data_IF_017421863520
#
_entry.id   IF_017421863520
#
_cell.length_a   1.000
_cell.length_b   1.000
_cell.length_c   1.000
_cell.angle_alpha   90.00
_cell.angle_beta   90.00
_cell.angle_gamma   90.00
#
_symmetry.space_group_name_H-M   'P 1'
#
loop_
_entity.id
_entity.type
_entity.pdbx_description
1 polymer ?
#
# COMPACT_ATOMS: atom_id res chain seq x y z
N UNK A 1 3.86 29.29 7.59
CA UNK A 1 3.04 29.15 9.01
C UNK A 1 4.32 27.87 9.53
N UNK A 2 4.60 27.64 10.77
CA UNK A 2 5.28 26.35 11.07
C UNK A 2 4.12 25.47 11.08
N UNK A 3 4.41 24.20 10.29
CA UNK A 3 3.67 23.27 10.78
C UNK A 3 3.21 22.49 12.09
N UNK A 4 2.50 22.29 12.69
CA UNK A 4 2.07 21.29 13.83
C UNK A 4 2.87 20.10 13.36
N UNK A 5 3.66 19.83 14.62
CA UNK A 5 4.32 18.45 14.60
C UNK A 5 3.39 17.32 14.71
N UNK A 6 3.49 16.07 14.08
CA UNK A 6 3.24 14.89 14.74
C UNK A 6 3.30 14.51 16.21
N UNK A 7 2.57 14.41 16.76
CA UNK A 7 2.42 14.36 17.86
C UNK A 7 2.14 12.28 18.28
N UNK A 8 2.65 11.75 18.68
CA UNK A 8 2.47 10.12 18.96
C UNK A 8 2.09 9.76 20.51
N UNK A 9 1.23 9.20 20.47
CA UNK A 9 0.37 8.67 21.91
C UNK A 9 0.33 7.66 22.03
N UNK A 10 0.58 6.57 23.06
CA UNK A 10 0.04 5.47 23.23
C UNK A 10 -0.86 5.42 24.29
N UNK A 11 -2.26 5.17 24.11
CA UNK A 11 -3.13 5.15 25.20
C UNK A 11 -3.58 3.98 26.16
N UNK A 12 -4.14 3.69 27.13
CA UNK A 12 -4.04 2.49 28.10
C UNK A 12 -4.57 1.65 27.82
N UNK A 13 -5.39 1.44 26.37
CA UNK A 13 -5.48 0.51 26.01
C UNK A 13 -4.64 -0.58 24.87
N UNK A 14 -3.66 0.34 24.74
CA UNK A 14 -2.52 0.15 23.13
C UNK A 14 -2.57 0.71 22.30
N UNK A 15 -4.03 1.08 21.92
CA UNK A 15 -4.08 1.90 20.76
C UNK A 15 -2.91 3.10 20.93
N UNK A 16 -2.23 3.15 19.78
CA UNK A 16 -1.45 4.48 19.38
C UNK A 16 -1.88 5.16 18.15
N UNK A 17 -2.14 6.58 18.53
CA UNK A 17 -2.45 7.83 18.23
C UNK A 17 -1.62 8.30 17.56
N UNK A 18 -1.91 8.59 16.38
CA UNK A 18 -0.63 9.68 15.48
C UNK A 18 -1.57 11.10 15.39
N UNK A 19 -1.38 12.49 16.54
CA UNK A 19 -2.30 13.20 16.25
C UNK A 19 -1.18 14.46 15.38
N UNK A 20 -2.44 15.10 14.64
CA UNK A 20 -1.88 16.83 14.04
C UNK A 20 -2.77 17.39 14.19
N UNK A 21 -2.30 18.54 14.79
CA UNK A 21 -3.72 20.18 14.65
C UNK A 21 -3.44 20.49 13.63
N UNK A 22 -4.31 20.48 12.91
CA UNK A 22 -4.47 21.24 11.53
C UNK A 22 -5.51 22.56 12.00
N UNK A 23 -5.45 23.87 11.14
CA UNK A 23 -6.04 24.63 11.21
C UNK A 23 -7.57 24.77 10.06
N UNK A 24 -7.32 23.89 9.01
CA UNK A 24 -8.39 23.40 8.21
C UNK A 24 -9.31 23.22 8.42
N UNK A 25 -10.41 23.54 7.60
CA UNK A 25 -11.78 23.39 7.75
C UNK A 25 -12.30 21.70 7.65
N UNK A 26 -11.18 21.33 7.03
CA UNK A 26 -11.22 19.04 6.63
C UNK A 26 -11.08 18.88 7.35
N UNK A 27 -11.64 17.58 8.22
CA UNK A 27 -10.53 16.72 9.36
C UNK A 27 -10.42 15.18 8.79
N UNK A 28 -9.22 14.49 8.59
CA UNK A 28 -8.85 13.44 8.48
C UNK A 28 -9.15 12.31 9.32
N UNK A 29 -9.07 11.08 9.55
CA UNK A 29 -9.48 10.14 10.00
C UNK A 29 -8.90 8.78 9.66
N UNK A 30 -7.80 8.26 9.98
CA UNK A 30 -7.76 6.84 9.48
C UNK A 30 -7.31 5.74 10.60
N UNK A 31 -8.08 4.58 10.21
CA UNK A 31 -8.12 3.47 11.55
C UNK A 31 -6.79 2.32 10.74
N UNK A 32 -5.83 2.43 11.19
CA UNK A 32 -4.75 1.26 10.48
C UNK A 32 -5.16 -0.23 11.34
N UNK A 33 -5.03 -1.36 10.74
CA UNK A 33 -4.63 -2.52 11.67
C UNK A 33 -3.50 -3.13 10.62
N UNK A 34 -2.37 -4.25 11.36
CA UNK A 34 -1.77 -4.69 11.08
C UNK A 34 -2.67 -6.17 10.28
N UNK A 35 -2.07 -6.62 9.35
CA UNK A 35 -2.42 -7.54 9.11
C UNK A 35 -2.87 -7.99 7.38
N UNK A 36 -3.98 -7.64 6.35
CA UNK A 36 -4.06 -7.63 5.04
C UNK A 36 -4.29 -9.27 4.78
N UNK A 37 -4.18 -9.20 3.20
CA UNK A 37 -4.06 -10.43 2.62
C UNK A 37 -3.17 -11.41 3.10
N UNK A 38 -1.76 -11.18 4.09
CA UNK A 38 -0.94 -11.65 4.46
C UNK A 38 -0.97 -12.77 5.27
N UNK A 39 -1.84 -12.03 6.30
CA UNK A 39 -3.21 -13.17 7.21
C UNK A 39 -3.73 -14.02 7.43
N UNK A 40 -4.59 -13.95 6.10
CA UNK A 40 -5.10 -14.84 5.73
C UNK A 40 -5.18 -16.68 5.93
N UNK A 41 -5.89 -17.01 6.50
CA UNK A 41 -5.81 -18.93 6.45
C UNK A 41 -5.32 -18.76 5.14
N UNK A 42 -4.68 -19.89 4.77
CA UNK A 42 -4.14 -20.16 3.51
C UNK A 42 -5.38 -21.09 2.89
N UNK A 43 -6.10 -21.24 3.25
CA UNK A 43 -7.62 -21.99 2.35
C UNK A 43 -8.73 -20.85 1.96
N UNK A 44 -8.46 -19.84 3.04
CA UNK A 44 -8.96 -18.65 2.33
C UNK A 44 -8.64 -17.20 2.01
N UNK A 45 -7.88 -17.71 0.51
CA UNK A 45 -7.26 -16.49 -0.12
C UNK A 45 -8.65 -15.40 -0.53
N UNK A 46 -8.81 -14.13 -0.46
CA UNK A 46 -9.01 -12.90 -0.43
C UNK A 46 -10.01 -12.73 0.54
N UNK A 47 -10.04 -12.98 2.04
CA UNK A 47 -11.07 -12.93 3.30
C UNK A 47 -10.61 -11.62 3.55
N UNK A 48 -9.40 -10.92 3.58
CA UNK A 48 -9.17 -9.77 4.27
C UNK A 48 -10.26 -8.41 3.03
N UNK A 49 -9.71 -8.72 1.75
CA UNK A 49 -10.82 -7.84 0.84
C UNK A 49 -11.83 -7.88 0.97
N UNK A 50 -12.49 -9.10 0.99
CA UNK A 50 -13.92 -9.76 1.38
C UNK A 50 -14.63 -8.84 2.31
N UNK A 51 -13.55 -8.97 3.95
CA UNK A 51 -13.88 -8.26 4.98
C UNK A 51 -14.18 -6.75 4.48
N UNK A 52 -13.42 -6.34 3.73
CA UNK A 52 -13.68 -5.19 3.51
C UNK A 52 -14.47 -4.23 3.31
N UNK A 53 -15.52 -5.10 1.77
CA UNK A 53 -16.54 -5.20 1.38
C UNK A 53 -17.79 -5.58 2.26
N UNK A 54 -17.89 -6.67 3.01
CA UNK A 54 -18.96 -6.38 4.23
C UNK A 54 -18.66 -5.76 5.53
N UNK A 55 -17.19 -4.84 5.73
CA UNK A 55 -17.67 -3.83 6.67
C UNK A 55 -18.66 -2.77 7.11
N UNK A 56 -19.48 -2.73 5.78
CA UNK A 56 -20.07 -1.20 5.52
C UNK A 56 -21.33 -2.07 5.45
N UNK A 57 -22.05 -3.17 5.59
CA UNK A 57 -22.82 -3.90 5.06
C UNK A 57 -24.06 -4.05 6.61
N UNK A 58 -23.51 -3.42 7.67
CA UNK A 58 -24.12 -3.93 9.12
C UNK A 58 -23.27 -4.13 10.28
N UNK A 59 -23.92 -3.01 11.33
CA UNK A 59 -23.24 -3.66 12.83
C UNK A 59 -24.44 -4.14 13.22
N UNK A 60 -24.66 -4.16 14.67
CA UNK A 60 -25.36 -4.77 15.66
C UNK A 60 -26.52 -3.60 15.67
N UNK A 61 -26.06 -2.46 15.85
CA UNK A 61 -27.15 -1.24 15.80
C UNK A 61 -27.46 -0.21 14.61
N UNK A 62 -26.88 -0.50 13.29
CA UNK A 62 -26.90 -0.20 12.15
C UNK A 62 -27.06 -1.05 11.00
N UNK A 63 -28.50 -0.53 9.97
CA UNK A 63 -28.59 -1.47 8.61
C UNK A 63 -27.49 -0.05 7.58
N UNK A 64 -26.68 -0.87 6.33
CA UNK A 64 -25.92 -0.73 5.56
C UNK A 64 -26.13 0.61 5.01
N UNK A 65 -27.32 0.54 4.64
CA UNK A 65 -27.94 2.16 3.96
C UNK A 65 -27.54 3.08 5.36
N UNK A 66 -27.87 3.20 6.41
CA UNK A 66 -27.50 4.26 7.36
C UNK A 66 -26.15 4.39 7.53
N UNK A 67 -25.10 3.23 7.58
CA UNK A 67 -23.66 3.19 7.46
C UNK A 67 -23.35 4.08 6.32
N UNK A 68 -23.71 3.96 5.11
CA UNK A 68 -23.55 4.30 3.67
C UNK A 68 -23.58 5.67 3.45
N UNK A 69 -24.92 6.18 3.98
CA UNK A 69 -25.33 7.63 3.61
C UNK A 69 -24.79 8.33 5.14
N UNK A 70 -24.14 8.22 6.16
CA UNK A 70 -24.39 8.42 7.62
C UNK A 70 -23.26 9.87 7.42
N UNK A 71 -22.21 10.00 6.58
CA UNK A 71 -21.12 10.78 6.19
C UNK A 71 -21.20 11.83 4.83
N UNK A 72 -22.18 10.73 3.74
CA UNK A 72 -22.45 11.67 2.85
C UNK A 72 -23.30 12.32 2.63
N UNK A 73 -24.40 12.46 3.43
CA UNK A 73 -25.51 13.29 3.58
C UNK A 73 -25.11 14.77 4.43
N UNK A 74 -23.88 14.87 4.59
CA UNK A 74 -23.18 15.52 4.99
C UNK A 74 -21.88 16.02 4.57
N UNK A 75 -21.64 15.79 3.35
CA UNK A 75 -20.59 15.64 2.31
C UNK A 75 -18.98 15.32 2.59
N UNK A 76 -19.06 14.22 3.41
CA UNK A 76 -17.95 13.63 4.12
C UNK A 76 -18.01 12.26 3.18
N UNK A 77 -16.48 11.94 3.51
CA UNK A 77 -16.12 10.49 2.62
C UNK A 77 -15.65 9.51 3.44
N UNK A 78 -16.38 8.19 3.49
CA UNK A 78 -15.89 7.33 3.88
C UNK A 78 -15.57 5.39 2.93
N UNK A 79 -13.87 5.43 3.42
CA UNK A 79 -13.38 4.34 2.64
C UNK A 79 -12.93 3.64 3.03
N UNK A 80 -12.23 2.27 2.17
CA UNK A 80 -11.38 1.74 2.87
C UNK A 80 -10.58 0.72 2.25
N UNK A 81 -9.31 0.25 2.48
CA UNK A 81 -8.78 -0.64 1.52
C UNK A 81 -7.70 -1.39 2.47
N UNK A 82 -7.69 -2.79 1.36
CA UNK A 82 -6.86 -4.10 1.60
C UNK A 82 -5.39 -3.93 0.87
N UNK A 83 -4.33 -3.96 1.55
CA UNK A 83 -3.26 -4.30 1.22
C UNK A 83 -2.72 -5.42 1.27
N UNK A 84 -1.54 -6.29 0.96
CA UNK A 84 -1.19 -7.36 1.59
C UNK A 84 -0.71 -7.44 3.38
N UNK A 85 -0.19 -6.38 4.00
CA UNK A 85 0.13 -6.26 5.92
C UNK A 85 -1.00 -5.57 5.91
N UNK A 86 -1.80 -4.67 5.56
CA UNK A 86 -2.40 -3.50 6.02
C UNK A 86 -3.95 -3.89 6.01
N UNK A 87 -5.00 -3.24 6.82
CA UNK A 87 -6.00 -2.90 6.52
C UNK A 87 -6.63 -1.62 6.61
N UNK A 88 -6.89 -0.76 6.48
CA UNK A 88 -7.34 0.70 6.81
C UNK A 88 -8.93 1.21 6.33
N UNK A 89 -9.53 1.71 7.77
CA UNK A 89 -10.41 2.59 7.08
C UNK A 89 -10.66 4.13 7.51
N UNK A 90 -10.90 4.56 6.71
CA UNK A 90 -10.70 6.18 6.27
C UNK A 90 -11.94 6.99 6.21
N UNK A 91 -11.54 8.15 6.76
CA UNK A 91 -12.71 9.25 6.17
C UNK A 91 -12.14 10.79 6.03
N UNK A 92 -13.48 11.67 5.19
CA UNK A 92 -12.98 12.64 4.71
C UNK A 92 -14.13 13.30 5.39
N UNK A 93 -13.91 14.50 6.07
CA UNK A 93 -15.12 15.13 7.00
C UNK A 93 -14.79 16.71 7.14
N UNK A 94 -15.59 17.19 6.71
CA UNK A 94 -15.66 18.87 7.86
C UNK A 94 -15.43 18.95 8.99
N UNK A 95 -14.26 19.51 9.79
CA UNK A 95 -14.21 19.57 11.34
C UNK A 95 -15.68 19.35 12.52
N UNK A 96 -16.58 20.11 11.97
CA UNK A 96 -17.26 20.04 13.12
C UNK A 96 -18.50 18.42 12.97
N UNK A 97 -17.98 17.58 12.18
CA UNK A 97 -18.33 16.17 11.81
C UNK A 97 -17.62 14.88 12.46
N UNK A 98 -16.42 15.62 13.24
CA UNK A 98 -15.31 14.52 13.68
C UNK A 98 -16.10 13.79 14.54
N UNK A 99 -16.84 14.08 15.51
CA UNK A 99 -17.67 13.09 16.31
C UNK A 99 -18.04 12.05 15.87
N UNK A 100 -18.98 12.57 14.71
CA UNK A 100 -19.94 11.77 13.68
C UNK A 100 -18.95 10.58 13.00
N UNK A 101 -17.95 11.14 12.41
CA UNK A 101 -17.13 10.23 11.66
C UNK A 101 -16.23 8.60 12.50
N UNK A 102 -15.91 9.50 14.14
CA UNK A 102 -15.63 8.81 14.69
C UNK A 102 -16.26 7.33 15.08
N UNK A 103 -17.70 8.20 15.85
CA UNK A 103 -18.58 7.15 16.22
C UNK A 103 -18.47 5.87 14.99
N UNK A 104 -18.83 6.37 13.82
CA UNK A 104 -19.55 5.74 12.68
C UNK A 104 -18.23 4.21 12.38
N UNK A 105 -17.07 5.35 12.25
CA UNK A 105 -15.63 4.51 12.15
C UNK A 105 -15.52 2.96 13.11
N UNK A 106 -15.74 3.45 14.40
CA UNK A 106 -15.35 2.67 15.51
C UNK A 106 -16.74 1.87 15.59
N UNK A 107 -17.84 1.61 15.56
CA UNK A 107 -18.67 1.22 15.22
C UNK A 107 -18.70 -0.21 14.09
N UNK A 108 -18.02 0.61 13.30
CA UNK A 108 -18.05 -0.40 12.04
C UNK A 108 -16.82 -1.19 12.42
N UNK A 109 -16.26 -1.36 13.46
CA UNK A 109 -14.48 -2.13 14.08
C UNK A 109 -14.92 -2.87 14.71
N UNK A 110 -15.85 -2.29 16.24
CA UNK A 110 -16.19 -3.02 17.10
C UNK A 110 -17.68 -3.53 16.93
N UNK A 111 -18.51 -3.49 16.34
CA UNK A 111 -19.99 -3.70 16.05
C UNK A 111 -19.91 -4.54 14.53
N UNK A 112 -19.77 -4.63 13.78
CA UNK A 112 -19.75 -5.13 12.45
C UNK A 112 -20.60 -6.70 12.64
N UNK A 113 -21.84 -7.16 12.32
CA UNK A 113 -22.27 -8.28 12.67
C UNK A 113 -22.28 -9.42 11.06
N UNK A 114 -22.38 -8.73 10.00
CA UNK A 114 -22.66 -9.46 8.71
C UNK A 114 -23.33 -9.97 8.37
N UNK A 115 -24.40 -9.56 8.29
CA UNK A 115 -25.98 -10.03 7.92
C UNK A 115 -25.25 -11.14 6.72
N UNK A 116 -26.12 -12.05 6.74
CA UNK A 116 -26.08 -13.66 5.95
C UNK A 116 -26.36 -12.93 4.47
N UNK A 117 -27.67 -12.51 4.33
CA UNK A 117 -28.01 -11.78 3.42
C UNK A 117 -27.05 -10.82 2.83
N UNK A 118 -26.71 -9.65 3.06
CA UNK A 118 -25.28 -8.84 2.43
C UNK A 118 -24.16 -9.73 2.26
N UNK A 119 -23.67 -10.66 2.95
CA UNK A 119 -22.57 -11.66 2.46
C UNK A 119 -22.80 -12.14 1.07
N UNK A 120 -24.18 -12.74 0.85
CA UNK A 120 -23.95 -13.67 -0.17
C UNK A 120 -24.58 -12.53 -1.74
N UNK A 121 -25.10 -11.22 -1.03
CA UNK A 121 -24.69 -10.41 -2.47
C UNK A 121 -23.42 -9.45 -2.28
N UNK A 122 -22.52 -9.75 -1.47
CA UNK A 122 -21.17 -8.92 -1.70
C UNK A 122 -20.14 -9.92 -2.26
N UNK A 123 -20.44 -11.43 -2.28
CA UNK A 123 -19.71 -12.55 -3.11
C UNK A 123 -20.04 -11.90 -4.69
N UNK A 124 -21.23 -11.85 -4.88
CA UNK A 124 -21.30 -11.60 -6.67
C UNK A 124 -20.06 -10.26 -6.88
N UNK A 125 -20.52 -9.52 -6.11
CA UNK A 125 -19.96 -7.76 -6.23
C UNK A 125 -18.75 -8.10 -6.66
N UNK A 126 -17.99 -8.87 -5.10
CA UNK A 126 -16.49 -9.37 -5.68
C UNK A 126 -15.90 -10.00 -6.70
N UNK A 127 -16.68 -11.28 -7.23
CA UNK A 127 -16.87 -11.79 -8.16
C UNK A 127 -16.84 -11.17 -9.52
N UNK A 128 -17.77 -10.34 -9.63
CA UNK A 128 -17.70 -9.16 -10.84
C UNK A 128 -16.27 -8.66 -10.91
N UNK A 129 -16.02 -7.74 -9.39
CA UNK A 129 -14.45 -7.27 -9.47
C UNK A 129 -13.14 -8.21 -10.37
N UNK A 130 -13.33 -9.21 -9.67
CA UNK A 130 -12.49 -10.46 -10.27
C UNK A 130 -12.68 -10.30 -11.73
N UNK A 131 -13.41 -10.86 -12.12
CA UNK A 131 -14.00 -10.50 -13.40
C UNK A 131 -13.25 -9.44 -13.99
N UNK A 132 -13.83 -7.74 -13.63
CA UNK A 132 -13.00 -6.97 -14.24
C UNK A 132 -11.41 -6.72 -14.18
N UNK A 133 -10.57 -7.37 -13.35
CA UNK A 133 -9.24 -7.51 -13.01
C UNK A 133 -8.96 -8.12 -13.67
N UNK A 134 -9.52 -9.42 -14.13
CA UNK A 134 -9.17 -10.29 -15.66
C UNK A 134 -9.22 -9.63 -17.10
N UNK A 135 -9.83 -8.53 -17.16
CA UNK A 135 -10.31 -6.99 -18.39
C UNK A 135 -8.89 -6.31 -18.46
N UNK A 136 -8.35 -5.98 -17.29
CA UNK A 136 -7.22 -5.21 -17.15
C UNK A 136 -5.58 -6.54 -17.07
N UNK A 137 -5.17 -6.13 -18.90
CA UNK A 137 -3.88 -6.78 -18.55
C UNK A 137 -2.79 -6.48 -17.52
N UNK A 138 -2.86 -5.70 -17.55
CA UNK A 138 -1.66 -4.70 -16.18
C UNK A 138 -1.83 -5.59 -14.66
N UNK A 139 -3.17 -5.14 -14.53
CA UNK A 139 -3.51 -5.88 -12.92
C UNK A 139 -3.61 -7.73 -13.12
N UNK A 140 -3.90 -8.28 -14.19
CA UNK A 140 -3.64 -9.79 -14.27
C UNK A 140 -1.90 -9.88 -14.55
N UNK A 141 -0.88 -9.41 -15.12
CA UNK A 141 0.20 -9.34 -15.05
C UNK A 141 1.15 -9.25 -13.65
N UNK A 142 0.43 -8.30 -12.71
CA UNK A 142 1.39 -7.62 -11.32
C UNK A 142 0.44 -9.03 -10.56
N UNK A 143 -0.47 -9.36 -10.75
CA UNK A 143 -1.19 -10.32 -9.69
C UNK A 143 -0.44 -11.59 -10.34
N UNK A 144 -0.28 -12.12 -11.20
CA UNK A 144 0.64 -13.31 -12.24
C UNK A 144 2.08 -13.27 -11.58
N UNK A 145 2.81 -11.93 -11.39
CA UNK A 145 3.66 -11.83 -11.29
C UNK A 145 4.38 -11.99 -9.68
N UNK A 146 3.27 -11.46 -9.09
CA UNK A 146 3.37 -11.79 -7.52
C UNK A 146 3.21 -12.90 -7.10
N UNK A 147 2.47 -14.14 -7.76
CA UNK A 147 2.80 -15.44 -7.69
C UNK A 147 3.07 -15.76 -7.99
N UNK A 148 4.01 -15.92 -9.28
CA UNK A 148 5.12 -17.12 -9.32
C UNK A 148 6.42 -16.43 -8.66
N UNK A 149 6.32 -15.14 -8.18
CA UNK A 149 7.70 -14.60 -7.52
C UNK A 149 7.65 -14.47 -6.15
N UNK A 150 6.56 -14.86 -5.36
CA UNK A 150 5.86 -15.49 -4.14
C UNK A 150 6.35 -16.83 -3.96
N UNK A 151 5.50 -17.39 -4.64
CA UNK A 151 5.30 -19.06 -4.85
C UNK A 151 4.34 -19.13 -4.03
N UNK A 152 4.57 -20.22 -3.54
CA UNK A 152 3.23 -20.59 -2.24
C UNK A 152 3.20 -19.91 -0.73
N UNK A 153 4.03 -18.76 -0.91
CA UNK A 153 4.20 -17.94 -0.32
C UNK A 153 2.48 -16.98 0.36
N UNK A 154 1.42 -16.68 1.84
CA UNK A 154 0.42 -15.78 1.38
C UNK A 154 0.92 -14.28 0.83
N UNK A 155 1.93 -13.76 0.07
CA UNK A 155 2.45 -12.88 -0.48
C UNK A 155 2.04 -12.78 -2.27
N UNK A 156 1.99 -14.49 -2.59
CA UNK A 156 1.92 -14.39 -3.67
C UNK A 156 0.34 -14.60 -4.28
N UNK A 157 -0.19 -14.72 -2.77
CA UNK A 157 -1.84 -14.72 -2.89
C UNK A 157 -2.59 -13.12 -4.00
N UNK A 158 -3.42 -13.48 -4.46
CA UNK A 158 -3.74 -12.10 -4.96
C UNK A 158 -5.10 -11.55 -3.84
N UNK A 159 -5.04 -10.34 -3.83
CA UNK A 159 -5.44 -9.52 -2.82
C UNK A 159 -7.20 -10.01 -2.89
N UNK A 160 -7.90 -9.98 -4.03
CA UNK A 160 -8.85 -10.13 -4.20
C UNK A 160 -9.45 -11.75 -4.15
N UNK A 161 -8.54 -12.42 -3.81
CA UNK A 161 -8.63 -13.58 -3.99
C UNK A 161 -8.81 -14.49 -5.18
N UNK A 162 -9.95 -15.77 -5.14
CA UNK A 162 -10.24 -16.30 -6.22
C UNK A 162 -11.96 -16.15 -6.09
N UNK A 163 -12.32 -16.55 -7.31
CA UNK A 163 -14.34 -17.14 -7.44
C UNK A 163 -14.52 -18.00 -6.55
N UNK A 164 -13.54 -18.99 -6.18
CA UNK A 164 -13.18 -20.29 -5.78
C UNK A 164 -13.88 -20.12 -4.05
N UNK A 165 -12.56 -18.99 -3.54
CA UNK A 165 -12.86 -18.85 -2.31
C UNK A 165 -13.64 -18.09 -1.56
N UNK A 166 -13.75 -16.90 -2.69
CA UNK A 166 -14.94 -16.20 -2.50
C UNK A 166 -16.44 -16.38 -2.41
N UNK A 167 -16.75 -17.42 -3.08
CA UNK A 167 -17.77 -18.03 -2.99
C UNK A 167 -18.07 -19.37 -1.81
N UNK A 168 -17.02 -19.83 -1.02
CA UNK A 168 -16.62 -20.44 0.44
C UNK A 168 -17.26 -19.81 1.72
N UNK A 169 -16.54 -18.43 1.42
CA UNK A 169 -16.46 -17.29 2.90
C UNK A 169 -18.28 -17.65 3.40
N UNK A 170 -17.80 -17.09 4.73
CA UNK A 170 -18.97 -17.68 5.70
C UNK A 170 -18.69 -16.33 6.45
N UNK A 171 -19.71 -15.96 7.63
CA UNK A 171 -20.22 -15.08 8.49
C UNK A 171 -18.72 -15.72 9.51
N UNK A 172 -18.49 -16.77 9.92
CA UNK A 172 -17.87 -16.90 11.21
C UNK A 172 -16.64 -16.99 10.36
N UNK A 173 -16.21 -16.62 9.41
CA UNK A 173 -14.58 -16.54 8.78
C UNK A 173 -14.38 -15.06 8.70
N UNK A 174 -15.56 -14.39 8.51
CA UNK A 174 -15.40 -12.69 8.69
C UNK A 174 -15.23 -12.40 10.37
N UNK A 175 -15.84 -12.89 11.40
CA UNK A 175 -15.68 -12.92 12.76
C UNK A 175 -14.45 -13.70 13.09
N UNK A 176 -14.02 -14.24 12.79
CA UNK A 176 -12.83 -14.89 12.98
C UNK A 176 -11.67 -13.93 12.58
N UNK A 177 -11.31 -13.39 11.63
CA UNK A 177 -10.82 -12.42 10.90
C UNK A 177 -10.55 -11.49 11.55
N UNK A 178 -11.78 -10.48 12.07
CA UNK A 178 -11.88 -9.83 12.45
C UNK A 178 -11.27 -9.52 14.22
N UNK A 179 -11.66 -10.65 14.73
CA UNK A 179 -11.57 -10.95 15.74
C UNK A 179 -9.62 -10.91 16.24
N UNK A 180 -9.08 -12.01 15.19
CA UNK A 180 -7.37 -12.31 15.10
C UNK A 180 -7.15 -11.20 14.90
N UNK A 181 -7.31 -9.86 14.33
CA UNK A 181 -6.68 -9.18 13.39
C UNK A 181 -6.97 -7.31 13.96
N UNK A 182 -7.94 -7.57 14.59
CA UNK A 182 -8.42 -6.02 14.61
C UNK A 182 -8.37 -5.88 16.35
N UNK A 183 -7.80 -5.47 16.91
CA UNK A 183 -7.03 -6.06 18.28
C UNK A 183 -6.42 -4.20 18.56
N UNK A 184 -6.68 -4.03 19.52
CA UNK A 184 -5.77 -2.52 20.27
C UNK A 184 -4.35 -2.35 19.74
N UNK A 185 -3.52 -3.54 20.18
CA UNK A 185 -2.46 -3.40 20.25
C UNK A 185 -1.62 -3.47 18.87
N UNK A 186 -2.48 -3.73 18.08
CA UNK A 186 -2.31 -3.87 16.25
C UNK A 186 -3.77 -3.08 15.53
N UNK A 187 -3.77 -1.67 16.38
CA UNK A 187 -4.37 -0.50 16.12
C UNK A 187 -3.27 0.55 16.00
N UNK A 188 -3.57 1.41 14.60
CA UNK A 188 -3.64 2.88 14.68
C UNK A 188 -4.39 3.80 14.50
N UNK A 189 -4.70 4.93 15.24
CA UNK A 189 -5.36 5.91 14.81
C UNK A 189 -4.78 7.15 14.34
N UNK A 190 -4.82 7.63 13.14
CA UNK A 190 -4.52 8.35 12.34
C UNK A 190 -5.20 10.04 12.06
N UNK A 191 -4.76 10.79 13.06
CA UNK A 191 -5.88 12.15 12.44
C UNK A 191 -5.16 13.57 12.50
N UNK A 192 -5.87 13.98 11.55
CA UNK A 192 -5.10 15.65 11.20
C UNK A 192 -6.67 16.22 10.77
N UNK A 193 -6.87 17.54 11.98
CA UNK A 193 -7.82 18.05 11.91
C UNK A 193 -8.00 19.32 13.05
N UNK A 194 -9.10 19.69 13.28
CA UNK A 194 -9.55 20.66 14.56
C UNK A 194 -9.39 20.02 15.72
N UNK A 195 -10.29 18.66 15.81
CA UNK A 195 -10.23 18.19 17.51
C UNK A 195 -9.26 18.40 18.26
N UNK A 196 -9.45 18.75 19.28
CA UNK A 196 -8.54 19.13 20.73
C UNK A 196 -8.14 17.33 20.58
N UNK A 197 -6.62 17.46 21.11
CA UNK A 197 -5.82 15.93 21.26
C UNK A 197 -6.88 15.63 22.90
N UNK A 198 -7.21 16.19 23.54
CA UNK A 198 -7.94 15.47 24.90
C UNK A 198 -9.18 14.70 24.35
N UNK A 199 -9.96 15.64 23.41
CA UNK A 199 -11.44 15.09 22.93
C UNK A 199 -10.95 13.72 22.35
N UNK A 200 -9.90 13.48 21.46
CA UNK A 200 -9.94 12.52 20.75
C UNK A 200 -9.39 11.14 21.61
N UNK A 201 -8.64 11.44 22.17
CA UNK A 201 -7.97 10.33 23.51
C UNK A 201 -9.48 10.06 24.13
N UNK A 202 -10.58 11.09 24.60
CA UNK A 202 -11.58 10.41 25.13
C UNK A 202 -12.50 9.65 24.21
N UNK A 203 -12.60 9.92 23.07
CA UNK A 203 -13.15 9.65 21.94
C UNK A 203 -12.91 7.70 21.61
N UNK A 204 -11.22 7.92 21.74
CA UNK A 204 -10.66 6.30 21.33
C UNK A 204 -10.89 5.51 22.99
N UNK A 205 -10.74 6.28 23.79
CA UNK A 205 -10.83 5.10 25.04
C UNK A 205 -12.10 4.86 25.19
N UNK A 206 -13.45 6.07 25.41
CA UNK A 206 -14.72 5.41 25.18
C UNK A 206 -15.20 4.54 24.28
N UNK A 207 -14.82 4.62 22.80
CA UNK A 207 -15.49 3.66 21.71
C UNK A 207 -14.78 2.41 21.43
N UNK A 208 -13.68 2.76 21.85
CA UNK A 208 -12.81 1.37 20.77
C UNK A 208 -12.73 0.56 22.51
N UNK A 209 -12.89 0.49 23.73
CA UNK A 209 -12.55 0.02 24.88
C UNK A 209 -12.83 -1.30 24.39
N UNK A 210 -14.05 -1.66 23.58
CA UNK A 210 -14.12 -3.48 24.09
C UNK A 210 -13.57 -4.32 22.70
N UNK A 211 -12.49 -3.58 21.99
CA UNK A 211 -11.37 -3.97 21.22
C UNK A 211 -10.41 -4.86 22.26
N UNK A 212 -10.55 -6.09 21.79
CA UNK A 212 -9.83 -7.36 22.13
C UNK A 212 -8.01 -6.16 22.77
N UNK A 213 -7.23 -6.91 23.35
CA UNK A 213 -6.40 -6.22 23.88
C UNK A 213 -4.85 -6.20 22.89
N UNK A 214 -5.16 -8.06 22.58
CA UNK A 214 -4.10 -8.42 22.14
C UNK A 214 -4.48 -9.34 20.72
N UNK A 215 -3.29 -8.75 19.89
CA UNK A 215 -3.64 -9.43 18.67
C UNK A 215 -2.84 -10.68 18.78
N UNK A 216 -3.41 -11.80 17.91
CA UNK A 216 -2.62 -13.35 17.71
C UNK A 216 -1.74 -12.95 16.66
N UNK A 217 -0.37 -13.48 17.41
CA UNK A 217 1.19 -13.61 16.58
C UNK A 217 0.64 -14.03 15.14
N UNK A 218 0.81 -12.49 14.26
CA UNK A 218 0.22 -12.61 12.76
C UNK A 218 1.27 -14.33 12.13
N UNK A 219 2.54 -14.64 13.06
CA UNK A 219 3.11 -16.06 12.46
C UNK A 219 3.46 -15.19 11.08
N UNK A 220 3.96 -14.14 11.05
CA UNK A 220 4.48 -13.99 9.53
C UNK A 220 5.90 -14.50 9.11
N UNK A 221 6.31 -14.93 8.33
CA UNK A 221 7.56 -15.74 7.84
C UNK A 221 8.24 -14.87 6.63
N UNK A 222 9.66 -14.77 6.65
CA UNK A 222 10.10 -14.02 5.40
C UNK A 222 9.71 -15.33 4.33
N UNK A 223 9.84 -14.66 3.10
CA UNK A 223 9.62 -16.05 1.55
C UNK A 223 10.45 -16.51 1.32
N UNK A 224 10.77 -17.77 0.53
CA UNK A 224 11.87 -18.15 0.49
C UNK A 224 12.47 -17.54 -0.35
N UNK A 225 13.86 -17.93 -0.40
CA UNK A 225 14.59 -17.55 -1.43
C UNK A 225 13.91 -17.34 -3.14
N UNK A 226 14.45 -16.07 -3.37
CA UNK A 226 13.55 -15.59 -4.64
C UNK A 226 14.62 -16.20 -5.96
N UNK A 227 13.95 -17.07 -6.60
CA UNK A 227 14.71 -17.79 -8.01
C UNK A 227 14.77 -17.10 -9.30
N UNK A 228 15.58 -16.32 -10.00
CA UNK A 228 14.85 -15.36 -11.37
C UNK A 228 14.34 -16.49 -12.31
N UNK A 229 13.52 -15.40 -13.09
CA UNK A 229 12.93 -16.43 -13.99
C UNK A 229 12.72 -15.26 -15.17
N UNK A 230 12.28 -15.98 -16.19
CA UNK A 230 12.22 -15.23 -17.52
C UNK A 230 10.99 -15.98 -17.98
N UNK A 231 9.53 -15.61 -18.03
CA UNK A 231 8.03 -16.02 -18.78
C UNK A 231 7.75 -15.12 -19.47
N UNK A 232 7.57 -15.55 -20.84
CA UNK A 232 6.55 -15.02 -21.59
C UNK A 232 5.44 -15.71 -21.84
N UNK A 233 4.06 -15.17 -22.27
CA UNK A 233 2.95 -15.59 -22.46
C UNK A 233 1.64 -14.77 -23.88
N UNK A 234 1.57 -15.21 -24.25
CA UNK A 234 0.82 -14.77 -25.63
C UNK A 234 -0.48 -14.73 -24.93
N UNK A 235 -0.82 -13.16 -24.84
CA UNK A 235 -2.66 -12.79 -24.22
C UNK A 235 -3.04 -11.81 -25.26
N UNK A 236 -4.37 -12.74 -25.08
CA UNK A 236 -5.34 -11.58 -26.40
C UNK A 236 -5.34 -10.01 -25.77
N UNK A 237 -4.37 -8.75 -25.78
CA UNK A 237 -4.63 -7.68 -25.54
C UNK A 237 -3.78 -6.43 -26.62
N UNK A 238 -4.39 -5.18 -26.45
CA UNK A 238 -4.36 -4.17 -27.34
C UNK A 238 -2.49 -4.20 -27.56
N UNK A 239 -2.14 -4.25 -26.60
CA UNK A 239 -0.23 -3.97 -26.68
C UNK A 239 0.01 -5.22 -25.46
N UNK A 240 1.61 -5.28 -25.94
CA UNK A 240 2.22 -5.91 -24.94
C UNK A 240 2.50 -5.35 -23.57
N UNK A 241 2.59 -5.94 -22.36
CA UNK A 241 3.12 -5.74 -21.35
C UNK A 241 4.03 -6.62 -20.73
N UNK A 242 4.76 -5.78 -19.83
CA UNK A 242 6.17 -6.45 -19.36
C UNK A 242 6.39 -5.97 -17.99
N UNK A 243 6.76 -7.00 -17.00
CA UNK A 243 7.23 -6.24 -15.82
C UNK A 243 8.37 -7.30 -15.64
N UNK A 244 9.72 -5.85 -15.65
CA UNK A 244 10.71 -6.53 -14.99
C UNK A 244 11.40 -6.16 -13.41
N UNK A 245 11.47 -7.04 -12.93
CA UNK A 245 11.54 -6.95 -11.10
C UNK A 245 12.80 -7.88 -10.29
N UNK A 246 13.00 -7.70 -9.21
CA UNK A 246 13.73 -8.16 -8.25
C UNK A 246 13.16 -8.22 -7.09
N UNK A 247 14.00 -8.83 -5.93
CA UNK A 247 13.92 -8.89 -4.62
C UNK A 247 14.67 -7.04 -4.56
N UNK A 248 13.55 -6.79 -3.22
CA UNK A 248 13.75 -5.46 -2.53
C UNK A 248 14.23 -5.20 -1.14
N UNK A 249 14.74 -4.06 -0.44
CA UNK A 249 15.08 -4.16 0.96
C UNK A 249 13.88 -3.95 1.46
N UNK A 250 13.97 -4.89 2.64
CA UNK A 250 12.26 -4.59 3.76
C UNK A 250 12.35 -3.45 4.37
N UNK A 251 11.25 -3.27 5.56
CA UNK A 251 10.93 -1.67 6.06
C UNK A 251 12.09 -1.60 6.83
N UNK A 252 12.71 -2.61 7.24
CA UNK A 252 13.72 -2.70 8.51
C UNK A 252 14.89 -2.16 8.05
N UNK A 253 15.11 -2.28 6.69
CA UNK A 253 16.57 -2.17 5.94
C UNK A 253 16.49 -1.20 6.08
N UNK A 254 18.19 -0.89 6.17
CA UNK A 254 19.22 0.54 5.76
C UNK A 254 19.03 0.87 4.69
N UNK A 255 18.79 -0.06 3.47
CA UNK A 255 18.94 0.01 2.18
C UNK A 255 18.06 1.07 1.54
N UNK A 256 16.56 0.82 2.49
CA UNK A 256 15.50 1.55 2.26
C UNK A 256 15.10 2.89 1.49
N UNK A 257 15.70 3.63 2.16
CA UNK A 257 16.15 5.00 1.89
C UNK A 257 16.85 5.35 0.20
N UNK A 258 17.84 4.82 0.35
CA UNK A 258 18.51 4.67 -0.84
C UNK A 258 17.29 4.25 -2.10
N UNK A 259 16.89 2.94 -1.64
CA UNK A 259 16.51 2.37 -2.87
C UNK A 259 15.35 3.28 -3.30
N UNK A 260 14.14 3.58 -2.66
CA UNK A 260 13.55 4.95 -2.76
C UNK A 260 13.81 5.64 -3.66
N UNK A 261 15.27 6.09 -3.74
CA UNK A 261 15.47 7.20 -4.79
C UNK A 261 15.81 6.48 -5.45
N UNK A 262 16.75 5.39 -6.02
CA UNK A 262 17.25 4.70 -6.93
C UNK A 262 15.81 4.31 -8.21
N UNK A 263 14.80 4.10 -7.27
CA UNK A 263 13.17 4.08 -7.91
C UNK A 263 12.51 4.83 -8.78
N UNK A 264 13.00 6.16 -7.87
CA UNK A 264 12.36 7.37 -8.30
C UNK A 264 13.15 8.30 -9.20
N UNK A 265 14.58 7.77 -9.37
CA UNK A 265 15.45 8.13 -9.84
C UNK A 265 14.98 7.53 -11.90
N UNK A 266 14.84 6.12 -11.92
CA UNK A 266 15.01 5.32 -12.54
C UNK A 266 13.10 5.61 -13.21
N UNK A 267 12.01 5.32 -12.83
CA UNK A 267 11.07 5.61 -13.30
C UNK A 267 9.69 5.99 -12.09
N UNK A 268 10.36 6.65 -10.75
CA UNK A 268 9.28 7.62 -10.80
C UNK A 268 8.64 8.55 -11.22
N UNK A 269 7.33 9.48 -10.47
CA UNK A 269 6.11 10.16 -11.55
C UNK A 269 6.44 11.14 -12.38
N UNK A 270 8.02 11.45 -12.69
CA UNK A 270 8.34 12.87 -12.72
C UNK A 270 8.71 12.52 -14.15
N UNK A 271 8.35 13.28 -15.80
CA UNK A 271 8.69 13.34 -16.85
C UNK A 271 10.26 12.86 -17.09
N UNK A 272 11.32 13.60 -16.49
CA UNK A 272 12.31 13.38 -16.53
C UNK A 272 13.03 12.29 -15.94
N UNK A 273 12.40 10.97 -15.71
CA UNK A 273 13.06 9.63 -14.87
C UNK A 273 13.52 9.00 -15.82
N UNK A 274 14.53 8.49 -15.64
CA UNK A 274 15.28 8.15 -16.30
C UNK A 274 14.72 7.31 -17.53
N UNK A 275 14.09 6.29 -17.18
CA UNK A 275 13.60 5.30 -18.41
C UNK A 275 12.53 6.13 -19.12
N UNK A 276 11.69 7.09 -18.38
CA UNK A 276 10.85 7.61 -19.20
C UNK A 276 11.37 8.43 -20.32
N UNK A 277 12.73 9.19 -20.03
CA UNK A 277 13.27 9.44 -20.98
C UNK A 277 13.96 9.36 -22.03
N UNK A 278 14.25 7.96 -22.01
CA UNK A 278 15.45 6.51 -22.78
C UNK A 278 13.98 6.18 -22.92
N UNK A 279 13.26 5.99 -23.08
CA UNK A 279 12.10 4.79 -23.24
C UNK A 279 11.05 5.44 -24.42
N UNK A 280 10.41 6.24 -23.95
CA UNK A 280 9.91 7.28 -24.59
C UNK A 280 10.28 8.55 -24.72
N UNK A 281 10.93 9.33 -24.45
CA UNK A 281 10.89 10.70 -24.64
C UNK A 281 11.90 10.45 -26.15
N UNK A 282 12.73 10.23 -25.97
CA UNK A 282 13.84 9.54 -27.25
C UNK A 282 13.92 8.36 -28.05
N UNK A 283 12.82 7.45 -27.65
CA UNK A 283 12.23 6.91 -28.79
C UNK A 283 10.68 6.18 -28.88
N UNK A 284 9.86 6.93 -28.10
CA UNK A 284 8.54 6.71 -28.28
C UNK A 284 7.86 5.14 -28.49
N UNK A 285 8.69 4.54 -27.81
CA UNK A 285 8.36 3.26 -28.07
C UNK A 285 7.33 2.53 -27.10
N UNK A 286 7.25 3.04 -26.01
CA UNK A 286 6.43 2.35 -24.77
C UNK A 286 5.59 3.83 -24.37
N UNK A 287 4.15 3.69 -24.14
CA UNK A 287 3.34 4.92 -23.64
C UNK A 287 2.99 4.98 -22.31
N UNK A 288 3.10 3.14 -21.47
CA UNK A 288 3.75 3.36 -20.01
C UNK A 288 4.89 2.80 -19.95
N UNK A 289 5.34 3.31 -19.18
CA UNK A 289 6.79 3.02 -18.29
C UNK A 289 7.08 3.92 -16.78
N UNK A 290 6.75 2.84 -16.11
CA UNK A 290 7.16 3.20 -14.47
C UNK A 290 7.79 1.96 -13.50
N UNK A 291 8.39 2.72 -12.66
CA UNK A 291 9.18 1.79 -11.72
C UNK A 291 8.38 2.32 -10.19
N UNK A 292 8.44 0.57 -9.70
CA UNK A 292 7.65 0.84 -8.02
C UNK A 292 8.72 0.17 -7.72
N UNK A 293 8.46 0.34 -6.17
CA UNK A 293 9.14 -0.71 -5.07
C UNK A 293 7.81 -0.78 -4.09
N UNK A 294 7.79 -2.10 -3.45
CA UNK A 294 6.53 -2.26 -2.38
C UNK A 294 7.53 -2.85 -1.52
N UNK A 295 7.33 -2.36 -0.69
CA UNK A 295 8.38 -2.96 0.68
C UNK A 295 7.40 -3.48 1.48
N UNK A 296 7.88 -4.30 2.29
CA UNK A 296 6.94 -5.29 3.34
C UNK A 296 8.13 -5.64 4.35
N UNK A 297 7.22 -6.29 5.36
CA UNK A 297 7.78 -6.42 7.28
C UNK A 297 9.30 -6.99 6.93
N UNK A 298 9.21 -8.22 6.02
CA UNK A 298 10.51 -8.77 6.00
C UNK A 298 10.91 -8.94 4.72
N UNK A 299 10.61 -8.18 4.05
CA UNK A 299 11.32 -8.55 2.35
C UNK A 299 10.71 -7.69 1.81
N UNK A 300 10.38 -7.40 0.41
CA UNK A 300 10.13 -5.86 -0.94
C UNK A 300 10.60 -6.40 -2.23
N UNK A 301 10.18 -6.03 -2.91
CA UNK A 301 10.28 -6.11 -4.50
C UNK A 301 10.42 -4.71 -5.45
N UNK A 302 11.03 -4.73 -5.90
CA UNK A 302 11.23 -3.40 -6.80
C UNK A 302 10.42 -4.10 -8.42
N UNK A 303 9.82 -3.41 -9.10
CA UNK A 303 9.25 -3.65 -10.63
C UNK A 303 9.26 -2.77 -11.79
N UNK A 304 9.87 -2.72 -12.67
CA UNK A 304 9.67 -1.65 -13.92
C UNK A 304 8.64 -2.79 -14.66
N UNK A 305 7.76 -1.30 -15.00
CA UNK A 305 5.96 -2.16 -15.86
C UNK A 305 6.11 -1.28 -16.79
N UNK A 306 6.13 -1.79 -18.06
CA UNK A 306 6.40 -1.21 -19.68
C UNK A 306 4.91 -2.06 -20.33
N UNK A 307 4.55 -0.75 -20.99
CA UNK A 307 3.30 -1.15 -22.07
C UNK A 307 3.72 -0.39 -23.39
N UNK A 308 3.87 -1.29 -24.31
CA UNK A 308 4.31 -0.87 -25.68
C UNK A 308 3.42 -2.01 -26.60
N UNK A 309 3.42 -1.57 -28.10
CA UNK A 309 3.10 -2.22 -29.21
C UNK A 309 4.14 -3.41 -29.57
N UNK A 310 3.69 -4.42 -30.01
CA UNK A 310 4.31 -5.60 -29.81
C UNK A 310 5.50 -5.53 -30.45
N UNK A 311 5.92 -4.60 -31.51
CA UNK A 311 7.20 -4.29 -32.53
C UNK A 311 8.30 -3.53 -31.22
N UNK A 312 7.81 -3.14 -30.43
CA UNK A 312 8.94 -2.75 -29.78
C UNK A 312 8.84 -2.86 -28.12
N UNK A 313 8.15 -3.97 -27.78
CA UNK A 313 8.52 -4.15 -26.29
C UNK A 313 9.52 -5.00 -25.74
N UNK A 314 9.96 -5.70 -26.94
CA UNK A 314 11.60 -6.24 -26.82
C UNK A 314 12.44 -5.07 -26.58
N UNK A 315 12.38 -3.99 -27.41
CA UNK A 315 13.64 -3.31 -27.39
C UNK A 315 13.07 -2.05 -26.30
N UNK A 316 11.90 -1.90 -25.87
CA UNK A 316 11.94 -1.60 -24.69
C UNK A 316 12.50 -2.01 -23.28
N UNK A 317 12.33 -3.25 -23.44
CA UNK A 317 12.92 -4.40 -21.89
C UNK A 317 14.31 -4.24 -22.55
N UNK A 318 15.07 -4.75 -23.21
CA UNK A 318 16.25 -4.30 -23.50
C UNK A 318 17.12 -2.65 -23.35
N UNK A 319 16.41 -1.63 -23.33
CA UNK A 319 16.73 -0.16 -22.88
C UNK A 319 16.57 -0.39 -21.83
N UNK A 320 15.59 -1.05 -20.66
CA UNK A 320 15.33 -1.09 -19.33
C UNK A 320 15.79 -1.23 -18.74
N UNK A 321 16.74 -2.88 -19.11
CA UNK A 321 17.95 -3.64 -18.50
C UNK A 321 18.76 -3.22 -18.58
N UNK A 322 19.57 -2.31 -19.94
CA UNK A 322 20.85 -1.35 -20.30
C UNK A 322 21.02 -0.25 -19.42
N UNK A 323 19.69 0.03 -18.85
CA UNK A 323 19.86 1.16 -17.93
C UNK A 323 20.42 0.57 -15.99
N UNK A 324 19.49 -0.66 -16.07
CA UNK A 324 19.83 -1.38 -14.72
C UNK A 324 21.13 -1.45 -14.69
N UNK A 325 21.87 -2.00 -16.06
CA UNK A 325 22.83 -2.20 -16.25
C UNK A 325 24.06 -1.51 -15.79
N UNK A 326 24.10 -0.37 -16.87
CA UNK A 326 24.60 0.89 -16.60
C UNK A 326 24.70 1.27 -14.50
N UNK A 327 23.65 1.71 -14.14
CA UNK A 327 23.37 1.44 -12.71
C UNK A 327 24.41 0.37 -11.84
N UNK A 328 24.26 -0.75 -12.18
CA UNK A 328 25.00 -1.71 -11.50
C UNK A 328 26.93 -1.71 -11.77
N UNK A 329 27.11 -1.66 -12.81
CA UNK A 329 28.36 -0.85 -13.88
C UNK A 329 29.32 0.03 -13.25
N UNK A 330 28.48 1.23 -13.31
CA UNK A 330 28.76 2.74 -13.37
C UNK A 330 27.99 3.55 -12.00
N UNK A 331 27.50 3.00 -11.75
CA UNK A 331 26.62 3.66 -10.57
C UNK A 331 25.96 4.95 -10.95
N UNK A 332 25.47 5.87 -10.29
CA UNK A 332 25.10 7.05 -10.31
C UNK A 332 26.33 7.86 -10.24
N UNK A 333 26.42 9.12 -10.61
CA UNK A 333 27.33 10.32 -10.77
C UNK A 333 27.10 11.01 -9.11
N UNK A 334 27.64 12.02 -8.80
CA UNK A 334 27.48 12.68 -7.65
C UNK A 334 26.56 14.13 -8.24
N UNK A 335 26.65 14.44 -9.58
CA UNK A 335 25.53 15.12 -10.12
C UNK A 335 24.15 14.41 -10.10
N UNK A 336 23.83 13.22 -10.54
CA UNK A 336 22.94 12.83 -10.91
C UNK A 336 22.45 12.37 -8.85
N UNK A 337 22.95 12.03 -8.87
CA UNK A 337 22.48 12.00 -7.10
C UNK A 337 22.01 13.07 -6.16
N UNK A 338 22.79 14.17 -6.49
CA UNK A 338 22.07 15.54 -6.46
C UNK A 338 20.75 15.54 -6.02
N UNK A 339 20.62 15.54 -7.54
CA UNK A 339 19.56 15.87 -8.33
C UNK A 339 17.86 15.41 -7.88
N UNK A 340 18.96 13.67 -7.72
CA UNK A 340 17.60 13.26 -7.10
C UNK A 340 16.82 13.12 -5.88
N UNK A 341 18.13 13.59 -4.89
CA UNK A 341 17.76 14.16 -3.64
C UNK A 341 16.91 15.15 -3.39
N UNK A 342 17.59 16.02 -4.37
CA UNK A 342 16.68 17.48 -4.49
C UNK A 342 14.89 17.44 -4.75
N UNK A 343 14.92 16.49 -6.27
CA UNK A 343 13.80 16.01 -6.76
C UNK A 343 12.80 15.73 -5.47
N UNK A 344 13.18 14.45 -4.90
CA UNK A 344 12.69 13.01 -4.04
C UNK A 344 12.14 13.97 -2.80
N UNK A 345 12.95 15.04 -2.36
CA UNK A 345 12.44 15.86 -0.95
C UNK A 345 11.84 16.94 -1.26
N UNK A 346 11.91 17.50 -2.31
CA UNK A 346 10.85 18.75 -3.35
C UNK A 346 9.43 17.93 -3.39
N UNK A 347 9.53 16.43 -3.57
CA UNK A 347 8.36 15.28 -4.13
C UNK A 347 7.46 15.28 -2.42
N UNK A 348 8.17 15.09 -1.72
CA UNK A 348 7.80 14.52 -0.07
C UNK A 348 7.62 15.64 0.58
N UNK A 349 8.05 17.05 0.39
CA UNK A 349 7.70 18.51 0.90
C UNK A 349 6.15 18.67 0.04
N UNK A 350 5.94 18.73 -0.92
CA UNK A 350 4.45 19.17 -1.58
C UNK A 350 3.49 17.99 -1.63
N UNK A 351 3.88 16.53 -1.03
CA UNK A 351 3.28 15.43 -0.70
C UNK A 351 2.47 16.07 1.02
N UNK A 352 3.56 16.73 1.77
CA UNK A 352 3.17 16.95 2.99
C UNK A 352 2.02 17.34 3.67
N UNK A 353 1.97 18.63 2.42
CA UNK A 353 1.17 19.79 2.41
C UNK A 353 -0.26 19.49 2.36
N UNK A 354 -0.82 17.85 1.73
CA UNK A 354 -1.59 17.53 2.04
C UNK A 354 -2.16 16.69 3.43
N UNK A 355 -2.88 17.22 3.95
CA UNK A 355 -3.28 16.28 5.14
C UNK A 355 -4.47 15.56 4.93
N UNK A 356 -4.71 14.63 4.02
CA UNK A 356 -5.05 13.40 3.70
C UNK A 356 -3.82 12.58 3.49
N UNK A 357 -2.86 13.01 2.99
CA UNK A 357 -1.85 12.19 2.46
C UNK A 357 -1.17 12.03 4.01
N UNK A 358 -0.54 13.33 4.29
CA UNK A 358 -0.52 12.86 5.79
C UNK A 358 -1.02 12.04 6.36
N UNK A 359 -1.77 12.19 7.01
CA UNK A 359 -3.34 11.15 7.97
C UNK A 359 -2.72 9.82 7.18
N UNK A 360 -2.45 9.32 5.74
CA UNK A 360 -2.49 8.29 5.64
C UNK A 360 -1.03 7.60 5.75
N UNK A 361 0.20 8.55 5.90
CA UNK A 361 1.22 8.39 6.04
C UNK A 361 1.62 8.31 7.35
N UNK A 362 1.53 9.15 8.41
CA UNK A 362 1.18 9.00 9.55
C UNK A 362 0.66 7.65 10.30
N UNK A 363 -0.30 7.26 9.88
CA UNK A 363 -0.99 6.15 10.31
C UNK A 363 0.15 5.00 9.64
N UNK A 364 0.12 4.93 8.73
CA UNK A 364 1.03 3.51 8.33
C UNK A 364 2.21 3.39 9.02
N UNK A 365 3.04 4.65 9.00
CA UNK A 365 4.57 4.80 9.41
C UNK A 365 4.30 4.43 11.21
N UNK A 366 3.57 4.76 11.72
CA UNK A 366 3.27 4.60 13.28
C UNK A 366 3.01 3.11 13.46
N UNK A 367 2.27 2.21 12.33
CA UNK A 367 1.54 1.16 12.21
C UNK A 367 3.45 0.20 12.35
N UNK A 368 3.93 0.30 11.63
CA UNK A 368 5.26 -0.15 11.02
C UNK A 368 6.45 0.41 12.45
N UNK A 369 6.34 1.13 11.94
CA UNK A 369 7.93 1.71 13.00
C UNK A 369 7.68 2.01 14.35
N UNK A 370 6.04 2.18 14.60
CA UNK A 370 6.00 2.71 16.34
C UNK A 370 6.70 3.98 16.68
N UNK A 371 6.98 4.71 15.93
CA UNK A 371 7.57 5.99 15.33
C UNK A 371 7.07 6.68 13.97
N UNK A 372 7.37 8.13 14.32
CA UNK A 372 6.84 8.41 13.29
C UNK A 372 8.27 9.94 13.23
N UNK A 373 8.83 9.57 12.52
CA UNK A 373 10.10 11.03 11.78
C UNK A 373 9.74 11.70 11.55
N UNK A 374 10.03 13.41 11.89
CA UNK A 374 9.60 14.25 11.63
C UNK A 374 10.21 14.77 9.96
N UNK A 375 9.29 15.78 9.10
CA UNK A 375 10.46 16.01 7.74
C UNK A 375 11.69 16.24 7.76
N UNK A 376 11.90 17.02 9.02
CA UNK A 376 13.16 17.44 9.00
C UNK A 376 14.54 15.99 9.38
N UNK A 377 13.98 15.30 10.34
CA UNK A 377 14.90 14.45 10.27
C UNK A 377 14.95 13.41 8.98
N UNK A 378 13.63 12.85 8.65
CA UNK A 378 13.54 12.50 7.06
C UNK A 378 14.92 12.98 6.16
N UNK A 379 14.48 14.32 6.36
CA UNK A 379 15.99 15.20 5.44
C UNK A 379 16.65 15.19 6.01
N UNK A 380 16.98 15.40 6.50
CA UNK A 380 18.40 14.94 7.31
C UNK A 380 19.00 13.23 6.75
N UNK A 381 18.16 12.24 6.92
CA UNK A 381 18.40 10.75 6.80
C UNK A 381 18.74 10.32 4.85
N UNK A 382 18.14 11.49 4.08
CA UNK A 382 18.30 11.62 2.89
C UNK A 382 19.68 11.69 2.01
N UNK A 383 19.69 13.23 2.85
CA UNK A 383 21.14 14.04 2.92
C UNK A 383 22.13 13.33 3.27
N UNK A 384 21.91 12.61 4.13
CA UNK A 384 23.06 11.97 4.84
C UNK A 384 23.56 10.64 3.67
N UNK A 385 22.62 10.23 2.68
CA UNK A 385 23.42 8.93 2.02
C UNK A 385 24.55 9.40 1.09
N UNK A 386 25.43 8.32 0.82
CA UNK A 386 26.14 8.92 0.64
C UNK A 386 26.38 8.20 -0.71
N UNK A 387 27.60 8.47 -2.04
CA UNK A 387 27.19 8.16 -3.43
C UNK A 387 27.90 6.70 -3.36
N UNK A 388 28.72 6.11 -2.07
CA UNK A 388 28.88 4.80 -2.13
C UNK A 388 27.75 4.12 -1.94
N UNK A 389 27.28 4.28 -0.62
CA UNK A 389 26.11 3.84 -0.18
C UNK A 389 25.06 3.50 -1.20
N UNK A 390 24.49 4.67 -1.91
CA UNK A 390 23.66 4.45 -2.86
C UNK A 390 23.57 3.50 -4.25
N UNK A 391 25.22 3.45 -4.54
CA UNK A 391 25.79 2.51 -5.81
C UNK A 391 25.92 1.03 -5.31
N UNK A 392 26.05 0.57 -3.54
CA UNK A 392 26.00 -0.31 -3.34
C UNK A 392 24.61 -1.25 -3.69
N UNK A 393 23.54 -0.46 -3.61
CA UNK A 393 22.46 -0.56 -2.75
C UNK A 393 21.91 -0.97 -4.59
N UNK A 394 22.29 -0.41 -5.76
CA UNK A 394 21.96 -0.66 -6.95
C UNK A 394 22.65 -1.97 -7.49
N UNK A 395 24.25 -2.17 -6.59
CA UNK A 395 25.16 -3.40 -7.26
C UNK A 395 24.05 -4.80 -6.62
N UNK A 396 23.52 -4.63 -5.88
CA UNK A 396 23.23 -5.47 -4.29
C UNK A 396 21.43 -5.93 -5.22
N UNK A 397 20.97 -5.25 -5.18
CA UNK A 397 19.25 -5.16 -5.87
C UNK A 397 19.27 -5.11 -7.43
N UNK A 398 19.75 -4.72 -8.27
CA UNK A 398 19.64 -4.79 -9.81
C UNK A 398 20.54 -5.59 -10.23
N UNK A 399 20.97 -5.93 -9.87
CA UNK A 399 22.30 -7.42 -10.28
C UNK A 399 21.14 -8.30 -11.25
N UNK A 400 21.81 -8.51 -13.10
CA UNK A 400 21.33 -9.05 -13.77
C UNK A 400 20.51 -10.72 -13.74
N UNK A 401 21.71 -11.25 -12.23
CA UNK A 401 21.41 -12.78 -11.82
C UNK A 401 20.09 -12.80 -10.98
N UNK A 402 19.67 -11.69 -10.99
CA UNK A 402 18.14 -11.65 -9.67
C UNK A 402 17.63 -11.20 -10.58
N UNK A 403 17.18 -11.14 -11.59
CA UNK A 403 16.06 -10.28 -12.33
C UNK A 403 15.00 -11.28 -12.88
N UNK A 404 13.78 -10.81 -12.44
CA UNK A 404 12.61 -11.56 -12.80
C UNK A 404 11.98 -11.07 -13.69
N UNK A 405 11.07 -11.68 -14.73
CA UNK A 405 10.31 -11.28 -15.77
C UNK A 405 9.47 -11.58 -16.26
N UNK A 406 8.01 -11.25 -16.24
CA UNK A 406 7.29 -11.98 -16.94
C UNK A 406 6.74 -10.63 -18.01
N UNK A 407 6.23 -11.46 -19.12
CA UNK A 407 6.04 -10.62 -20.54
C UNK A 407 4.55 -11.40 -20.80
N UNK A 408 3.66 -10.56 -21.20
CA UNK A 408 2.40 -10.84 -21.89
C UNK A 408 2.53 -10.18 -23.14
N UNK A 409 2.68 -10.79 -24.36
CA UNK A 409 3.00 -10.80 -25.72
C UNK A 409 1.48 -10.54 -26.44
N UNK A 410 1.25 -9.86 -27.41
CA UNK A 410 -0.07 -9.47 -27.27
C UNK A 410 0.11 -10.52 -28.98
N UNK A 411 -1.20 -11.41 -28.71
CA UNK A 411 -1.77 -12.09 -29.92
C UNK A 411 -1.33 -11.57 -31.35
#
# INVERSE_FOLDING_TARGET
MKESPTEVITLSNGIRLAYVRSNSAVGHLAFYFKGGSRSEPSTHPGLAHFLEHCIFKGTHTRKAMWILTRLDEVGGELNAFTAKEEICVHATFLNRYTKRAFELMSDLVVNSNFPIQEIEKEKEVVIDEINSYKDSPLDRLMDEFDRIFFGDHPLGNPILGTKKSVKRFKREDLLAFIQSNFTADNMVVSYVGREPKHRLVELIEGQLKDLPAKATNLGWTPPAEIKPFTIRKKESNFQSHAILGGIAPSYHSDDRLAMNILINFLGGPAMNARLNIVIREKHGLAYHVEASYAVLEDTGFWGILLSAEQKNIDKSIDLAKKELRLLVEKGMTPIQLKKSKYQFLSQLSIGWESNNARTMSNGKTLLIYNRIDSLEDTFRKINAITLDEINAVARKYFAVEQQCMLVYDKK
#
